data_IF_918272813014
#
_entry.id   IF_918272813014
#
_cell.length_a   1.000
_cell.length_b   1.000
_cell.length_c   1.000
_cell.angle_alpha   90.00
_cell.angle_beta   90.00
_cell.angle_gamma   90.00
#
_symmetry.space_group_name_H-M   'P 1'
#
loop_
_entity.id
_entity.type
_entity.pdbx_description
1 polymer ?
#
# COMPACT_ATOMS: atom_id res chain seq x y z
N UNK A 1 -9.91 16.70 -13.24
CA UNK A 1 -8.94 15.87 -13.70
C UNK A 1 -7.98 15.38 -12.71
N UNK A 2 -7.85 16.03 -11.73
CA UNK A 2 -6.71 15.82 -10.87
C UNK A 2 -6.63 15.03 -9.74
N UNK A 3 -8.45 14.32 -9.91
CA UNK A 3 -9.16 13.44 -8.45
C UNK A 3 -8.76 12.23 -9.32
N UNK A 4 -9.35 12.12 -10.49
CA UNK A 4 -9.24 10.88 -11.40
C UNK A 4 -7.49 10.63 -11.51
N UNK A 5 -6.51 11.29 -11.78
CA UNK A 5 -4.84 11.16 -11.51
C UNK A 5 -4.58 10.56 -9.76
N UNK A 6 -5.15 11.11 -9.16
CA UNK A 6 -4.84 10.71 -7.86
C UNK A 6 -5.23 9.15 -7.57
N UNK A 7 -6.57 8.40 -8.55
CA UNK A 7 -7.10 7.31 -8.33
C UNK A 7 -6.45 6.50 -9.03
N UNK A 8 -6.06 7.08 -10.50
CA UNK A 8 -4.89 6.25 -10.83
C UNK A 8 -3.45 5.80 -9.89
N UNK A 9 -2.86 6.97 -9.17
CA UNK A 9 -1.48 6.74 -8.86
C UNK A 9 -2.03 5.62 -7.56
N UNK A 10 -3.21 5.41 -7.05
CA UNK A 10 -3.61 4.67 -5.55
C UNK A 10 -3.90 3.14 -6.67
N UNK A 11 -4.26 2.78 -7.61
CA UNK A 11 -4.71 1.92 -8.54
C UNK A 11 -3.37 1.14 -8.50
N UNK A 12 -2.51 2.16 -9.21
CA UNK A 12 -1.49 1.44 -9.99
C UNK A 12 -0.30 0.34 -8.92
N UNK A 13 -0.08 0.72 -7.94
CA UNK A 13 1.14 -0.16 -6.94
C UNK A 13 0.40 -1.61 -6.72
N UNK A 14 -1.12 -1.37 -6.61
CA UNK A 14 -1.06 -3.12 -6.70
C UNK A 14 -1.11 -3.78 -8.18
N UNK A 15 -1.49 -3.64 -9.38
CA UNK A 15 -0.92 -4.26 -10.65
C UNK A 15 0.76 -4.25 -10.62
N UNK A 16 1.52 -2.90 -10.19
CA UNK A 16 2.54 -3.23 -9.83
C UNK A 16 2.87 -4.22 -8.97
N UNK A 17 2.62 -4.33 -7.49
CA UNK A 17 3.03 -5.91 -6.86
C UNK A 17 2.51 -6.99 -7.50
N UNK A 18 2.31 -7.25 -8.52
CA UNK A 18 1.94 -8.23 -9.30
C UNK A 18 3.21 -8.56 -10.20
N UNK A 19 3.77 -7.83 -10.71
CA UNK A 19 5.35 -7.63 -10.94
C UNK A 19 6.29 -8.82 -9.87
N UNK A 20 6.36 -8.05 -8.75
CA UNK A 20 7.41 -8.52 -7.87
C UNK A 20 6.73 -10.42 -6.99
N UNK A 21 5.80 -10.82 -7.68
CA UNK A 21 5.60 -11.96 -7.85
C UNK A 21 6.68 -12.83 -9.03
N UNK A 22 7.03 -11.97 -9.77
CA UNK A 22 8.00 -12.52 -11.21
C UNK A 22 8.83 -12.39 -10.38
N UNK A 23 10.43 -13.10 -10.43
CA UNK A 23 11.51 -13.30 -10.73
C UNK A 23 12.09 -11.66 -11.20
N UNK A 24 11.89 -10.70 -11.14
CA UNK A 24 11.81 -9.45 -11.60
C UNK A 24 13.20 -8.93 -11.40
N UNK A 25 14.45 -8.73 -11.95
CA UNK A 25 15.33 -7.56 -11.67
C UNK A 25 14.75 -6.61 -10.56
N UNK A 26 13.71 -5.95 -10.34
CA UNK A 26 13.27 -4.78 -9.56
C UNK A 26 12.81 -5.40 -8.59
N UNK A 27 12.87 -6.35 -7.89
CA UNK A 27 12.42 -7.48 -6.56
C UNK A 27 11.46 -7.75 -6.49
N UNK A 28 11.24 -8.30 -5.14
CA UNK A 28 9.65 -8.89 -4.51
C UNK A 28 8.63 -7.91 -4.23
N UNK A 29 9.25 -6.81 -4.22
CA UNK A 29 7.62 -5.88 -3.95
C UNK A 29 7.72 -5.75 -2.16
N UNK A 30 6.19 -4.79 -1.90
CA UNK A 30 5.84 -5.47 -0.59
C UNK A 30 5.58 -6.95 -0.31
N UNK A 31 5.37 -7.23 -1.27
CA UNK A 31 4.36 -8.53 -0.61
C UNK A 31 5.43 -9.91 -1.49
N UNK A 32 6.70 -9.69 -1.91
CA UNK A 32 7.43 -10.84 -3.41
C UNK A 32 7.50 -12.18 -2.10
N UNK A 33 7.73 -12.42 -0.53
CA UNK A 33 7.86 -13.45 -0.22
C UNK A 33 6.13 -13.76 0.61
N UNK A 34 5.43 -13.78 -0.32
CA UNK A 34 3.66 -14.27 -0.05
C UNK A 34 3.70 -15.52 -1.23
N UNK A 35 4.51 -15.83 -2.04
CA UNK A 35 4.15 -16.25 -3.12
C UNK A 35 5.42 -17.36 -3.81
N UNK A 36 6.97 -16.79 -2.77
CA UNK A 36 7.57 -17.46 -3.11
C UNK A 36 8.45 -18.54 -1.88
N UNK A 37 7.45 -18.73 -1.13
CA UNK A 37 6.99 -19.87 0.17
C UNK A 37 6.78 -20.98 -0.60
N UNK A 38 7.07 -22.18 -1.24
CA UNK A 38 6.50 -23.32 -2.03
C UNK A 38 5.94 -24.12 -0.44
N UNK A 39 6.20 -24.06 0.66
CA UNK A 39 5.53 -24.62 1.85
C UNK A 39 4.72 -23.61 2.67
N UNK A 40 3.29 -24.07 2.47
CA UNK A 40 2.25 -23.27 3.22
C UNK A 40 2.54 -23.06 4.61
N UNK A 41 2.78 -24.26 5.52
CA UNK A 41 3.13 -24.55 6.88
C UNK A 41 4.39 -23.99 7.40
N UNK A 42 5.41 -23.30 6.51
CA UNK A 42 6.14 -22.77 6.91
C UNK A 42 6.64 -21.48 6.88
N UNK A 43 5.52 -20.78 5.82
CA UNK A 43 5.27 -19.64 5.66
C UNK A 43 5.09 -18.73 6.70
N UNK A 44 3.78 -19.37 7.43
CA UNK A 44 3.18 -19.01 8.68
C UNK A 44 4.49 -18.83 9.95
N UNK A 45 5.43 -19.05 9.73
CA UNK A 45 6.47 -19.02 11.01
C UNK A 45 7.73 -17.78 10.05
N UNK A 46 7.71 -17.20 9.33
CA UNK A 46 8.57 -16.18 8.71
C UNK A 46 7.87 -15.00 9.09
N UNK A 47 8.50 -13.86 9.60
CA UNK A 47 8.22 -12.35 9.98
C UNK A 47 7.64 -11.92 8.44
N UNK A 48 8.66 -12.28 7.22
CA UNK A 48 8.16 -11.09 6.29
C UNK A 48 6.97 -11.67 5.51
N UNK A 49 6.66 -13.12 5.79
CA UNK A 49 4.76 -13.47 5.31
C UNK A 49 3.91 -12.66 6.18
N UNK A 50 4.07 -12.48 7.56
CA UNK A 50 3.00 -11.34 8.07
C UNK A 50 2.85 -9.99 7.43
N UNK A 51 4.57 -9.49 7.26
CA UNK A 51 4.76 -8.04 6.39
C UNK A 51 4.13 -7.80 5.47
N UNK A 52 4.13 -8.94 4.41
CA UNK A 52 3.93 -9.21 2.94
C UNK A 52 2.12 -9.20 2.58
N UNK A 53 1.49 -10.07 4.05
CA UNK A 53 0.17 -9.92 3.78
C UNK A 53 -0.62 -8.55 4.46
N UNK A 54 -0.21 -8.02 5.14
CA UNK A 54 -0.25 -6.69 5.85
C UNK A 54 0.16 -5.70 4.84
N UNK A 55 0.36 -5.63 4.01
CA UNK A 55 1.20 -4.57 2.72
C UNK A 55 0.13 -5.09 1.56
N UNK A 56 -0.08 -6.54 1.44
CA UNK A 56 -1.31 -7.11 0.25
C UNK A 56 -2.59 -6.44 0.78
N UNK A 57 -2.96 -6.35 2.02
CA UNK A 57 -4.47 -5.80 2.41
C UNK A 57 -4.73 -4.13 2.52
N UNK A 58 -3.41 -3.45 2.49
CA UNK A 58 -3.82 -2.00 2.51
C UNK A 58 -3.38 -1.79 1.19
N UNK A 59 -2.59 -2.56 -0.05
CA UNK A 59 -2.57 -2.31 -1.37
C UNK A 59 -4.07 -2.86 -2.11
N UNK A 60 -4.73 -3.77 -1.35
CA UNK A 60 -5.76 -4.20 -1.81
C UNK A 60 -7.29 -2.97 -1.70
N UNK A 61 -6.86 -2.47 0.01
CA UNK A 61 -7.95 -1.32 -0.07
C UNK A 61 -7.70 -0.58 -0.55
N UNK A 62 -6.32 0.13 -0.88
CA UNK A 62 -6.11 1.36 -1.96
C UNK A 62 -6.47 1.40 -3.31
N UNK A 63 -6.34 0.12 -3.45
CA UNK A 63 -7.26 -0.68 -5.15
C UNK A 63 -8.76 0.01 -4.79
N UNK A 64 -9.38 -0.55 -3.78
CA UNK A 64 -11.00 -0.35 -3.67
C UNK A 64 -11.16 0.52 -3.59
N UNK A 65 -10.49 1.40 -2.65
CA UNK A 65 -10.68 3.23 -2.63
C UNK A 65 -10.19 4.12 -4.02
N UNK A 66 -9.03 4.04 -4.38
CA UNK A 66 -8.86 4.27 -6.13
C UNK A 66 -10.19 4.12 -6.54
N UNK A 67 -10.60 2.58 -6.69
CA UNK A 67 -11.98 2.21 -7.78
C UNK A 67 -13.20 3.13 -7.27
N UNK A 68 -13.27 3.44 -6.42
CA UNK A 68 -14.41 4.01 -5.35
C UNK A 68 -14.46 5.56 -6.03
N UNK A 69 -13.05 5.87 -5.88
CA UNK A 69 -13.21 7.37 -6.28
C UNK A 69 -13.45 7.59 -7.93
N UNK A 70 -13.27 6.55 -8.67
CA UNK A 70 -13.77 6.75 -10.17
C UNK A 70 -15.08 6.67 -10.22
N UNK A 71 -15.37 5.34 -9.71
CA UNK A 71 -17.05 5.19 -9.40
C UNK A 71 -18.02 6.38 -8.80
N UNK A 72 -17.83 6.76 -7.72
CA UNK A 72 -18.34 7.63 -7.14
C UNK A 72 -19.10 9.27 -7.84
N UNK A 73 -18.19 9.98 -8.65
CA UNK A 73 -18.29 10.81 -9.24
C UNK A 73 -18.98 10.11 -10.93
N UNK A 74 -19.14 9.13 -11.20
CA UNK A 74 -20.19 8.71 -12.14
C UNK A 74 -21.27 7.99 -11.92
N UNK A 75 -21.45 7.73 -10.46
CA UNK A 75 -22.83 7.37 -9.86
C UNK A 75 -23.26 9.25 -9.64
N UNK A 76 -23.20 10.24 -9.35
CA UNK A 76 -23.03 11.48 -9.55
C UNK A 76 -23.00 12.06 -8.15
N UNK A 77 -22.45 10.81 -6.86
CA UNK A 77 -22.28 10.97 -5.80
C UNK A 77 -20.81 11.89 -5.27
N UNK A 78 -21.02 12.92 -4.70
CA UNK A 78 -20.11 13.85 -4.24
C UNK A 78 -19.22 13.34 -3.42
N UNK A 79 -17.77 13.57 -4.07
CA UNK A 79 -16.80 12.76 -3.14
C UNK A 79 -16.47 13.89 -1.79
N UNK A 80 -16.98 13.81 -0.83
CA UNK A 80 -16.64 14.24 0.64
C UNK A 80 -15.36 14.48 0.69
N UNK A 81 -15.30 15.33 1.81
CA UNK A 81 -13.55 15.75 2.58
C UNK A 81 -13.59 14.62 3.75
N UNK A 82 -14.59 13.39 4.29
CA UNK A 82 -14.60 12.50 5.14
C UNK A 82 -13.68 11.42 4.13
N UNK A 83 -14.32 10.93 2.69
CA UNK A 83 -13.55 10.22 2.11
C UNK A 83 -11.81 10.74 1.43
N UNK A 84 -11.83 11.68 1.42
CA UNK A 84 -10.52 12.33 0.98
C UNK A 84 -9.46 12.13 1.85
N UNK A 85 -10.12 12.53 3.56
CA UNK A 85 -9.59 12.20 5.12
C UNK A 85 -8.94 10.23 4.83
N UNK A 86 -9.73 9.45 4.28
CA UNK A 86 -9.88 8.24 4.47
C UNK A 86 -8.98 7.74 3.55
N UNK A 87 -8.47 8.21 2.33
CA UNK A 87 -7.50 8.05 1.36
C UNK A 87 -5.82 8.61 2.19
N UNK A 88 -5.87 9.78 2.73
CA UNK A 88 -4.96 10.13 3.07
C UNK A 88 -4.22 9.37 4.50
N UNK A 89 -5.39 9.05 4.87
CA UNK A 89 -5.16 8.14 5.90
C UNK A 89 -4.66 6.67 6.04
N UNK A 90 -5.02 6.04 4.61
CA UNK A 90 -4.38 4.72 3.89
C UNK A 90 -3.12 5.01 3.83
N UNK A 91 -2.69 5.78 2.90
CA UNK A 91 -1.71 6.27 2.29
C UNK A 91 -0.15 6.38 3.38
N UNK A 92 -0.68 7.46 4.24
CA UNK A 92 -0.06 7.49 6.10
C UNK A 92 0.16 6.17 6.21
N UNK A 93 -0.37 5.39 6.41
CA UNK A 93 -0.49 4.01 7.02
C UNK A 93 0.27 3.23 6.33
N UNK A 94 0.04 3.22 5.61
CA UNK A 94 1.27 2.61 4.47
C UNK A 94 2.48 3.00 4.20
N UNK A 95 2.28 4.14 4.48
CA UNK A 95 4.45 4.33 4.17
C UNK A 95 4.66 4.38 5.49
N UNK A 96 3.43 5.03 6.98
CA UNK A 96 4.16 4.83 8.59
C UNK A 96 4.91 3.30 8.57
N UNK A 97 3.95 1.92 8.08
CA UNK A 97 4.35 0.67 8.13
C UNK A 97 5.49 -0.12 7.48
N UNK A 98 5.47 0.74 6.21
CA UNK A 98 6.79 0.87 5.53
C UNK A 98 8.13 1.11 6.31
N UNK A 99 8.16 2.23 6.53
CA UNK A 99 9.14 3.38 7.28
C UNK A 99 9.40 2.14 8.87
N UNK A 100 8.36 1.73 9.24
CA UNK A 100 8.68 0.98 10.57
C UNK A 100 9.09 -0.66 10.31
N UNK A 101 8.67 -1.51 9.53
CA UNK A 101 9.47 -3.02 8.71
C UNK A 101 10.66 -2.48 8.07
N UNK A 102 11.00 -1.59 7.94
CA UNK A 102 12.61 -1.31 7.00
C UNK A 102 13.56 -0.78 7.85
N UNK A 103 13.03 0.25 9.27
CA UNK A 103 14.20 0.51 9.99
C UNK A 103 14.12 -0.11 11.93
N UNK A 104 12.81 -0.58 11.94
CA UNK A 104 13.09 -1.26 13.65
C UNK A 104 12.19 -2.99 13.16
N UNK A 105 11.48 -3.11 12.05
CA UNK A 105 10.68 -4.47 12.46
C UNK A 105 9.76 -4.06 12.75
N UNK A 106 8.87 -4.66 12.56
CA UNK A 106 6.93 -4.99 13.17
C UNK A 106 7.58 -6.29 13.94
N UNK A 107 6.77 -6.62 15.42
CA UNK A 107 6.46 -7.49 15.74
C UNK A 107 6.21 -8.40 15.08
N UNK A 108 6.12 -9.63 14.89
CA UNK A 108 5.40 -10.86 14.12
C UNK A 108 6.05 -11.99 14.66
N UNK A 109 5.13 -13.15 14.30
CA UNK A 109 5.13 -14.74 14.90
C UNK A 109 6.20 -15.03 14.10
N UNK A 110 7.24 -15.81 14.86
CA UNK A 110 8.29 -16.49 14.45
C UNK A 110 8.46 -17.76 15.64
N UNK A 111 9.50 -19.08 14.86
CA UNK A 111 9.80 -19.97 15.49
C UNK A 111 10.05 -19.56 17.53
N UNK A 112 10.66 -18.90 17.69
CA UNK A 112 10.85 -18.64 18.79
C UNK A 112 9.74 -17.65 19.61
N UNK A 113 9.03 -17.30 19.48
CA UNK A 113 7.98 -16.45 19.72
C UNK A 113 8.20 -15.19 18.86
N UNK A 114 7.59 -14.15 19.24
CA UNK A 114 7.86 -12.68 19.03
C UNK A 114 9.31 -12.12 18.44
N UNK A 115 9.05 -11.91 16.86
CA UNK A 115 10.51 -11.48 16.40
C UNK A 115 10.92 -10.41 15.53
N UNK A 116 11.34 -9.51 16.28
CA UNK A 116 11.45 -8.71 15.50
C UNK A 116 12.73 -8.37 13.52
N UNK A 117 12.46 -8.48 12.85
CA UNK A 117 12.89 -8.54 11.81
C UNK A 117 13.04 -7.46 10.72
N UNK A 118 14.18 -7.07 10.37
CA UNK A 118 13.74 -5.80 9.34
C UNK A 118 13.88 -6.95 8.05
N UNK A 119 12.56 -5.81 7.06
CA UNK A 119 12.48 -6.26 5.77
C UNK A 119 13.55 -5.83 5.20
N UNK A 120 13.99 -6.55 3.83
CA UNK A 120 14.63 -6.19 2.97
C UNK A 120 14.16 -4.49 2.07
N UNK A 121 14.71 -3.58 1.46
CA UNK A 121 13.89 -2.61 1.04
C UNK A 121 14.75 -3.35 -0.05
N UNK A 122 13.66 -3.42 -1.39
CA UNK A 122 13.81 -3.31 -3.37
C UNK A 122 13.11 -2.22 -3.55
N UNK A 123 13.68 -2.01 -5.17
CA UNK A 123 13.11 -0.50 -5.89
C UNK A 123 11.67 -0.91 -6.04
N UNK A 124 11.23 -2.01 -6.45
CA UNK A 124 9.75 -2.02 -6.55
C UNK A 124 8.85 -1.53 -5.31
N UNK A 125 9.56 -1.77 -4.12
CA UNK A 125 8.85 -1.88 -3.03
C UNK A 125 8.53 0.16 -2.68
N UNK A 126 9.96 0.89 -3.13
CA UNK A 126 9.79 2.26 -2.98
C UNK A 126 8.95 2.64 -4.06
N UNK A 127 8.99 2.13 -5.36
CA UNK A 127 7.92 2.55 -6.50
C UNK A 127 6.85 2.36 -5.92
N UNK A 128 6.09 1.16 -5.55
CA UNK A 128 4.55 1.23 -4.98
C UNK A 128 4.46 2.82 -3.95
N UNK A 129 5.43 2.32 -2.87
CA UNK A 129 5.16 3.09 -1.65
C UNK A 129 5.47 4.60 -2.30
N UNK A 130 5.99 5.01 -3.34
CA UNK A 130 6.22 6.68 -3.87
C UNK A 130 4.81 6.89 -4.34
N UNK A 131 4.32 5.91 -5.47
CA UNK A 131 3.38 6.42 -6.31
C UNK A 131 1.65 6.54 -4.74
N UNK A 132 1.86 5.55 -4.20
CA UNK A 132 0.57 5.52 -3.41
C UNK A 132 1.27 7.01 -2.37
N UNK A 133 2.32 7.15 -1.75
CA UNK A 133 2.45 9.06 -1.81
C UNK A 133 2.01 9.94 -2.21
N UNK A 134 2.54 10.07 -3.15
CA UNK A 134 2.28 11.08 -4.80
C UNK A 134 0.77 10.68 -4.90
N UNK A 135 -0.53 10.06 -4.92
CA UNK A 135 -1.72 9.78 -4.71
C UNK A 135 -2.49 10.24 -3.54
N UNK A 136 -1.99 9.94 -2.13
CA UNK A 136 -2.13 10.66 -1.20
C UNK A 136 -2.06 12.46 -1.43
N UNK A 137 -0.60 13.00 -1.75
CA UNK A 137 -0.67 14.33 -1.37
C UNK A 137 -1.81 15.08 -2.95
N UNK A 138 -1.92 14.48 -3.76
CA UNK A 138 -2.89 14.46 -5.06
C UNK A 138 -4.32 14.80 -3.96
N UNK A 139 -4.73 14.43 -3.46
CA UNK A 139 -6.22 14.04 -2.63
C UNK A 139 -5.62 15.43 -1.52
N UNK A 140 -4.94 15.51 -0.83
CA UNK A 140 -5.01 17.09 -0.26
C UNK A 140 -5.02 18.14 -1.20
N UNK A 141 -4.45 18.26 -2.28
CA UNK A 141 -4.18 19.51 -3.00
C UNK A 141 -6.14 20.03 -3.40
N UNK A 142 -6.29 18.86 -3.75
CA UNK A 142 -7.86 19.30 -3.78
C UNK A 142 -8.68 19.41 -2.82
N UNK A 143 -8.48 19.49 -1.57
CA UNK A 143 -9.18 19.86 -0.51
C UNK A 143 -8.85 20.92 -0.20
N UNK A 144 -8.24 21.36 -0.46
CA UNK A 144 -7.45 22.92 -0.17
C UNK A 144 -8.04 24.03 -0.47
N UNK A 145 -9.31 23.60 -1.87
CA UNK A 145 -9.90 25.43 -2.54
C UNK A 145 -11.16 25.06 -2.57
N UNK A 146 -11.38 24.93 -1.16
CA UNK A 146 -13.00 24.41 -0.87
C UNK A 146 -13.19 24.77 1.12
N UNK A 147 -11.97 25.83 1.56
CA UNK A 147 -12.03 26.14 2.85
C UNK A 147 -11.96 27.54 3.19
N UNK A 148 -12.36 28.23 1.77
CA UNK A 148 -12.92 30.18 1.72
C UNK A 148 -14.09 30.19 1.81
N UNK A 149 -15.17 29.71 2.37
CA UNK A 149 -16.53 30.27 2.80
C UNK A 149 -16.70 30.40 4.16
#
# INVERSE_FOLDING_TARGET
>A
MRLRLAAFLLILPFFLQLLGFGKTPLGGGLCGELFLVQNPALAFQTPGFWYALLFMVLLALELGYGLSLLLLPLLEVPVGPGWRRLGRYLVGVMGGLFLLTRTTGLPAPGPGGWVLERAPVDPLSLLLVGLSLAGGFLLRENGGHGAAS
#
